data_IF_718639736010
#
_entry.id   IF_718639736010
#
_cell.length_a   1.000
_cell.length_b   1.000
_cell.length_c   1.000
_cell.angle_alpha   90.00
_cell.angle_beta   90.00
_cell.angle_gamma   90.00
#
_symmetry.space_group_name_H-M   'P 1'
#
loop_
_entity.id
_entity.type
_entity.pdbx_description
1 polymer ?
#
# COMPACT_ATOMS: atom_id res chain seq x y z
N UNK A 1 -12.53 3.16 -8.54
CA UNK A 1 -12.24 1.65 -7.63
C UNK A 1 -11.35 1.54 -7.47
N UNK A 2 -10.68 1.33 -6.57
CA UNK A 2 -10.02 0.40 -6.26
C UNK A 2 -9.08 -1.18 -7.23
N UNK A 3 -7.89 -1.01 -7.22
CA UNK A 3 -7.75 -2.39 -7.79
C UNK A 3 -7.00 -3.27 -7.05
N UNK A 4 -7.32 -4.29 -6.99
CA UNK A 4 -7.29 -5.51 -6.01
C UNK A 4 -6.51 -6.56 -6.71
N UNK A 5 -5.64 -7.19 -5.85
CA UNK A 5 -4.82 -8.28 -6.11
C UNK A 5 -4.96 -9.22 -5.35
N UNK A 6 -5.24 -10.55 -5.65
CA UNK A 6 -5.23 -11.90 -4.29
C UNK A 6 -4.41 -12.92 -5.29
N UNK A 7 -3.49 -13.36 -4.64
CA UNK A 7 -2.45 -14.29 -4.44
C UNK A 7 -2.55 -15.37 -3.54
N UNK A 8 -2.65 -16.38 -4.21
CA UNK A 8 -2.99 -17.59 -3.36
C UNK A 8 -2.95 -18.89 -4.12
N UNK A 9 -1.65 -19.51 -3.65
CA UNK A 9 -1.67 -21.19 -4.65
C UNK A 9 -2.66 -22.00 -4.82
N UNK A 10 -3.51 -21.76 -3.46
CA UNK A 10 -5.03 -22.33 -3.37
C UNK A 10 -6.00 -21.86 -4.21
N UNK A 11 -6.43 -22.71 -4.96
CA UNK A 11 -7.27 -22.11 -6.01
C UNK A 11 -8.72 -21.99 -4.98
N UNK A 12 -9.39 -22.69 -4.42
CA UNK A 12 -10.87 -22.75 -3.30
C UNK A 12 -10.23 -21.75 -2.66
N UNK A 13 -9.36 -21.32 -1.94
CA UNK A 13 -8.81 -19.87 -1.15
C UNK A 13 -8.95 -18.52 -2.03
N UNK A 14 -8.36 -18.49 -3.05
CA UNK A 14 -8.26 -17.25 -4.25
C UNK A 14 -10.10 -17.16 -4.41
N UNK A 15 -10.36 -17.86 -4.69
CA UNK A 15 -11.88 -18.07 -5.48
C UNK A 15 -12.73 -17.61 -3.73
N UNK A 16 -12.84 -18.26 -2.75
CA UNK A 16 -13.35 -17.68 -1.61
C UNK A 16 -13.25 -15.99 -1.13
N UNK A 17 -12.38 -15.74 -1.23
CA UNK A 17 -12.13 -14.38 -0.92
C UNK A 17 -12.82 -13.31 -2.20
N UNK A 18 -12.15 -13.85 -3.49
CA UNK A 18 -13.40 -13.38 -4.70
C UNK A 18 -14.96 -13.17 -4.46
N UNK A 19 -15.57 -14.43 -4.08
CA UNK A 19 -17.08 -14.80 -4.22
C UNK A 19 -17.60 -13.81 -2.94
N UNK A 20 -16.99 -14.18 -1.65
CA UNK A 20 -17.18 -13.90 -0.51
C UNK A 20 -17.39 -12.82 0.06
N UNK A 21 -16.85 -11.89 -0.61
CA UNK A 21 -16.70 -10.55 -0.19
C UNK A 21 -17.48 -9.28 -1.75
N UNK A 22 -18.24 -8.39 -1.05
CA UNK A 22 -18.97 -7.56 -2.26
C UNK A 22 -17.90 -6.62 -2.29
N UNK A 23 -17.04 -6.50 -3.76
CA UNK A 23 -15.77 -6.10 -3.72
C UNK A 23 -16.46 -4.27 -4.02
N UNK A 24 -17.80 -3.96 -5.13
CA UNK A 24 -18.46 -3.31 -5.37
C UNK A 24 -19.03 -2.30 -4.39
N UNK A 25 -19.22 -2.83 -3.47
CA UNK A 25 -20.09 -2.34 -2.12
C UNK A 25 -18.70 -1.64 -1.30
N UNK A 26 -17.47 -2.13 -1.49
CA UNK A 26 -16.51 -1.77 -1.45
C UNK A 26 -15.60 -0.44 -2.08
N UNK A 27 -16.08 -0.51 -3.48
CA UNK A 27 -15.85 0.50 -4.10
C UNK A 27 -13.90 -0.24 -4.97
N UNK A 28 -14.54 -1.38 -4.99
CA UNK A 28 -12.98 -1.52 -5.47
C UNK A 28 -13.24 -2.68 -6.58
N UNK A 29 -12.65 -3.30 -7.21
CA UNK A 29 -12.37 -4.40 -8.07
C UNK A 29 -11.31 -4.90 -8.22
N UNK A 30 -11.61 -6.53 -8.12
CA UNK A 30 -10.29 -7.65 -8.47
C UNK A 30 -9.59 -7.49 -9.74
N UNK A 31 -8.62 -7.24 -9.95
CA UNK A 31 -8.11 -7.25 -11.45
C UNK A 31 -6.73 -8.00 -11.70
N UNK A 32 -6.87 -8.99 -10.85
CA UNK A 32 -5.77 -9.76 -10.74
C UNK A 32 -6.23 -11.27 -9.50
N UNK A 33 -5.93 -12.38 -10.43
CA UNK A 33 -5.65 -13.73 -9.37
C UNK A 33 -4.40 -14.26 -9.81
N UNK A 34 -3.61 -14.50 -9.03
CA UNK A 34 -2.65 -15.04 -9.29
C UNK A 34 -1.97 -16.25 -7.92
N UNK A 35 -1.72 -17.13 -8.77
CA UNK A 35 -1.48 -18.76 -8.15
C UNK A 35 -0.33 -18.72 -7.31
N UNK A 36 0.89 -18.01 -8.06
CA UNK A 36 2.28 -18.22 -7.40
C UNK A 36 2.63 -16.58 -6.96
N UNK A 37 3.52 -16.56 -6.58
CA UNK A 37 4.53 -15.05 -6.33
C UNK A 37 4.67 -14.66 -7.57
N UNK A 38 5.17 -15.52 -8.44
CA UNK A 38 6.45 -14.67 -10.02
C UNK A 38 4.97 -13.99 -10.73
N UNK A 39 4.15 -15.05 -11.05
CA UNK A 39 2.92 -14.64 -11.97
C UNK A 39 2.24 -12.97 -11.06
N UNK A 40 2.13 -13.09 -10.09
CA UNK A 40 1.88 -11.64 -9.20
C UNK A 40 2.97 -10.36 -9.74
N UNK A 41 4.33 -10.83 -9.93
CA UNK A 41 4.90 -9.84 -9.56
C UNK A 41 4.68 -9.37 -11.36
N UNK A 42 4.68 -10.47 -12.31
CA UNK A 42 4.61 -9.78 -13.25
C UNK A 42 2.71 -9.16 -13.98
N UNK A 43 1.78 -9.53 -13.42
CA UNK A 43 0.70 -8.91 -13.25
C UNK A 43 0.92 -7.58 -12.95
N UNK A 44 1.74 -7.17 -11.77
CA UNK A 44 1.80 -5.81 -10.55
C UNK A 44 3.01 -5.02 -12.16
N UNK A 45 3.52 -5.24 -12.85
CA UNK A 45 4.54 -4.94 -13.65
C UNK A 45 3.38 -4.00 -14.91
N UNK A 46 2.51 -5.31 -15.12
CA UNK A 46 1.73 -4.73 -16.38
C UNK A 46 0.57 -3.37 -16.02
N UNK A 47 0.21 -4.07 -14.86
CA UNK A 47 -1.14 -3.60 -14.75
C UNK A 47 -0.54 -3.14 -12.59
N UNK A 48 -0.30 -2.45 -12.08
CA UNK A 48 -0.08 -1.86 -10.77
C UNK A 48 -1.46 -1.79 -10.07
N UNK A 49 -1.51 -2.24 -8.76
CA UNK A 49 -2.60 -2.42 -8.12
C UNK A 49 -2.51 -1.73 -6.57
N UNK A 50 -3.66 -0.94 -5.97
CA UNK A 50 -3.92 -0.47 -4.60
C UNK A 50 -3.67 -1.25 -3.81
N UNK A 51 -4.02 -2.71 -3.65
CA UNK A 51 -3.70 -3.56 -2.45
C UNK A 51 -3.77 -4.86 -3.22
N UNK A 52 -2.73 -5.83 -2.43
CA UNK A 52 -2.47 -7.00 -2.79
C UNK A 52 -3.11 -7.60 -1.16
N UNK A 53 -3.47 -8.69 -1.41
CA UNK A 53 -4.04 -9.80 -0.47
C UNK A 53 -3.16 -11.42 -1.19
N UNK A 54 -2.16 -11.72 -0.11
CA UNK A 54 -1.77 -12.87 -0.51
C UNK A 54 -1.40 -13.79 0.81
N UNK A 55 -1.77 -15.22 0.03
CA UNK A 55 -0.82 -15.81 1.33
C UNK A 55 0.21 -16.24 1.21
N UNK A 56 0.93 -16.00 2.43
CA UNK A 56 2.57 -16.18 2.77
C UNK A 56 3.40 -17.52 2.05
N UNK A 57 2.29 -18.59 2.27
CA UNK A 57 3.19 -19.96 2.02
C UNK A 57 2.66 -20.28 0.55
N UNK A 58 3.67 -19.77 -0.37
CA UNK A 58 3.76 -20.13 -1.68
C UNK A 58 4.87 -20.71 -2.02
N UNK A 59 4.67 -21.97 -3.36
CA UNK A 59 6.13 -22.52 -4.03
C UNK A 59 6.93 -21.23 -4.38
N UNK A 60 7.99 -21.64 -4.76
CA UNK A 60 9.03 -20.27 -5.16
C UNK A 60 9.56 -19.56 -4.69
N UNK A 61 8.07 -18.41 -5.07
CA UNK A 61 8.22 -17.21 -4.29
C UNK A 61 7.35 -17.05 -3.11
N UNK A 62 7.62 -17.01 -1.84
CA UNK A 62 6.91 -16.68 -0.80
C UNK A 62 5.81 -15.22 -1.19
N UNK A 63 4.78 -15.01 -0.14
CA UNK A 63 4.20 -13.99 -0.01
C UNK A 63 5.33 -12.84 0.32
N UNK A 64 5.92 -13.04 1.61
CA UNK A 64 7.08 -12.09 2.00
C UNK A 64 8.16 -11.53 1.45
N UNK A 65 8.21 -12.41 -0.03
CA UNK A 65 9.75 -12.12 -0.77
C UNK A 65 8.73 -11.29 -1.98
N UNK A 66 7.89 -11.97 -2.00
CA UNK A 66 7.04 -10.95 -3.73
C UNK A 66 6.15 -9.77 -3.05
N UNK A 67 6.07 -9.10 -1.48
CA UNK A 67 5.62 -7.99 -1.18
C UNK A 67 6.59 -7.45 -1.42
N UNK A 68 7.81 -7.53 -1.37
CA UNK A 68 9.38 -6.88 -1.08
C UNK A 68 9.27 -5.78 -2.55
N UNK A 69 9.74 -7.09 -3.38
CA UNK A 69 9.43 -7.02 -5.01
C UNK A 69 8.03 -6.28 -5.42
N UNK A 70 6.80 -6.48 -4.84
CA UNK A 70 5.70 -5.42 -5.44
C UNK A 70 5.90 -3.88 -4.73
N UNK A 71 6.24 -3.72 -3.33
CA UNK A 71 6.93 -2.21 -3.06
C UNK A 71 7.95 -2.00 -3.96
N UNK A 72 9.08 -2.86 -4.00
CA UNK A 72 9.81 -1.98 -5.21
C UNK A 72 9.40 -1.60 -6.86
N UNK A 73 8.17 -2.10 -6.88
CA UNK A 73 7.41 -1.47 -8.34
C UNK A 73 6.51 -0.18 -7.60
N UNK A 74 5.88 -0.40 -6.50
CA UNK A 74 5.01 0.11 -6.41
C UNK A 74 5.19 0.38 -4.51
N UNK A 75 5.71 2.07 -4.03
CA UNK A 75 6.24 2.04 -2.71
C UNK A 75 4.47 1.96 -1.98
N UNK A 76 3.56 2.57 -2.53
CA UNK A 76 2.21 2.91 -2.74
C UNK A 76 1.09 1.74 -2.18
N UNK A 77 1.76 0.83 -2.71
CA UNK A 77 1.19 -0.51 -2.37
C UNK A 77 0.39 -1.05 -1.00
N UNK A 78 -0.50 -1.53 -0.72
CA UNK A 78 -0.51 -1.55 0.41
C UNK A 78 -0.93 -3.53 0.15
N UNK A 79 -0.24 -4.04 1.34
CA UNK A 79 -0.47 -5.88 1.89
C UNK A 79 -0.90 -6.07 3.00
N UNK A 80 -1.45 -7.05 2.47
CA UNK A 80 -2.58 -7.85 3.93
C UNK A 80 -2.04 -9.09 3.38
N UNK A 81 -1.10 -9.68 4.18
CA UNK A 81 -0.74 -11.11 4.25
C UNK A 81 -1.71 -12.09 5.33
N UNK A 82 -1.78 -12.95 4.42
CA UNK A 82 -2.64 -14.65 5.42
C UNK A 82 -1.78 -15.55 5.22
N UNK A 83 -2.08 -16.16 6.40
CA UNK A 83 -0.95 -17.61 6.98
C UNK A 83 -1.76 -18.55 7.85
N UNK A 84 -1.60 -19.33 7.50
CA UNK A 84 -2.24 -21.26 7.50
C UNK A 84 -1.37 -21.26 9.19
N UNK A 85 -0.43 -20.31 9.79
CA UNK A 85 -0.13 -20.70 11.12
C UNK A 85 -0.01 -19.60 11.46
N UNK A 86 -0.34 -19.98 12.65
CA UNK A 86 0.73 -19.14 14.16
C UNK A 86 2.45 -19.24 14.00
N UNK A 87 2.76 -18.56 12.92
CA UNK A 87 4.06 -18.38 13.28
C UNK A 87 4.22 -16.99 13.37
N UNK A 88 5.14 -16.58 14.76
CA UNK A 88 5.32 -15.29 15.19
C UNK A 88 6.27 -14.86 14.12
N UNK A 89 7.16 -15.37 13.78
CA UNK A 89 8.16 -15.27 12.73
C UNK A 89 7.61 -14.85 11.49
N UNK A 90 6.55 -15.17 10.63
CA UNK A 90 5.75 -14.60 9.99
C UNK A 90 4.66 -13.17 9.77
N UNK A 91 4.79 -13.06 11.34
CA UNK A 91 4.04 -11.70 11.54
C UNK A 91 5.13 -10.89 11.69
N UNK A 92 6.06 -11.27 12.67
CA UNK A 92 7.16 -9.94 12.66
C UNK A 92 7.78 -9.56 11.16
N UNK A 93 8.47 -10.62 10.14
CA UNK A 93 8.50 -10.33 8.99
C UNK A 93 7.87 -9.82 7.93
N UNK A 94 6.55 -9.52 8.44
CA UNK A 94 5.73 -8.77 7.62
C UNK A 94 6.07 -7.92 8.07
N UNK A 95 5.75 -7.34 9.62
CA UNK A 95 5.49 -5.93 10.05
C UNK A 95 6.75 -5.06 9.43
N UNK A 96 8.23 -5.24 9.82
CA UNK A 96 9.58 -5.03 9.53
C UNK A 96 9.62 -4.90 8.37
N UNK A 97 8.70 -5.90 7.07
CA UNK A 97 9.11 -5.20 5.74
C UNK A 97 7.84 -4.25 5.47
N UNK A 98 6.92 -3.91 6.56
CA UNK A 98 5.77 -2.77 6.27
C UNK A 98 4.63 -3.24 5.67
N UNK A 99 4.37 -4.24 5.59
CA UNK A 99 2.99 -5.26 5.30
C UNK A 99 1.72 -4.17 6.45
N UNK A 100 0.80 -3.84 5.58
CA UNK A 100 -0.29 -3.25 6.68
C UNK A 100 -0.72 -3.93 7.27
N UNK A 101 -0.95 -5.45 6.94
CA UNK A 101 -1.54 -6.25 8.04
C UNK A 101 -1.34 -7.73 8.12
N UNK A 102 -1.51 -8.49 8.69
CA UNK A 102 -1.28 -10.26 8.95
C UNK A 102 -2.39 -10.76 9.57
N UNK A 103 -2.54 -11.82 8.80
CA UNK A 103 -4.33 -12.34 8.93
C UNK A 103 -3.98 -13.56 9.33
N UNK A 104 -4.52 -14.55 10.48
CA UNK A 104 -4.64 -16.14 10.45
C UNK A 104 -5.57 -16.65 9.97
N UNK A 105 -5.44 -17.88 9.36
CA UNK A 105 -6.40 -19.03 8.75
C UNK A 105 -7.15 -19.93 10.34
N UNK A 106 -8.06 -19.92 10.08
CA UNK A 106 -8.79 -20.17 9.01
C UNK A 106 -9.53 -18.35 8.66
N UNK A 107 -9.72 -18.33 7.62
CA UNK A 107 -10.15 -16.91 7.06
C UNK A 107 -11.37 -16.54 7.57
N UNK A 108 -11.70 -15.54 8.29
CA UNK A 108 -13.11 -14.58 8.91
C UNK A 108 -13.13 -13.65 7.94
N UNK A 109 -13.99 -13.62 6.82
CA UNK A 109 -14.61 -12.56 5.72
C UNK A 109 -15.16 -11.74 6.32
N UNK A 110 -15.44 -11.32 7.47
CA UNK A 110 -16.33 -10.08 8.22
C UNK A 110 -14.77 -9.05 8.70
N UNK A 111 -13.60 -10.54 9.20
CA UNK A 111 -12.84 -9.88 9.84
C UNK A 111 -11.68 -8.95 8.74
N UNK A 112 -11.71 -9.72 7.52
CA UNK A 112 -10.83 -9.23 6.31
C UNK A 112 -11.58 -7.96 5.46
N UNK A 113 -12.93 -8.06 5.33
CA UNK A 113 -13.47 -6.75 5.06
C UNK A 113 -12.95 -5.31 5.71
N UNK A 114 -12.95 -5.46 7.09
CA UNK A 114 -12.71 -4.74 8.18
C UNK A 114 -11.50 -4.07 7.64
N UNK A 115 -10.47 -5.18 7.36
CA UNK A 115 -9.03 -4.93 7.76
C UNK A 115 -8.54 -3.98 5.71
N UNK A 116 -9.84 -4.68 5.12
CA UNK A 116 -9.85 -3.76 3.21
C UNK A 116 -10.07 -2.24 3.99
N UNK A 117 -11.05 -2.16 4.58
CA UNK A 117 -11.69 -0.98 4.92
C UNK A 117 -10.86 0.07 5.43
N UNK A 118 -9.89 -0.42 6.55
CA UNK A 118 -9.05 0.37 7.03
C UNK A 118 -7.80 0.86 6.32
N UNK A 119 -7.36 -0.37 5.22
CA UNK A 119 -6.22 -0.28 3.95
C UNK A 119 -6.77 1.15 2.87
N UNK A 120 -7.64 0.94 2.60
CA UNK A 120 -8.56 2.03 1.74
C UNK A 120 -8.68 3.32 2.41
N UNK A 121 -9.04 3.42 3.80
CA UNK A 121 -9.11 4.74 4.64
C UNK A 121 -7.74 5.55 4.55
N UNK A 122 -6.78 4.58 5.03
CA UNK A 122 -5.07 4.59 4.63
C UNK A 122 -4.64 5.45 3.67
N UNK A 123 -5.02 4.42 2.40
CA UNK A 123 -4.87 5.34 1.50
C UNK A 123 -5.52 7.00 1.29
N UNK A 124 -6.47 7.25 1.49
CA UNK A 124 -6.99 8.41 1.27
C UNK A 124 -6.83 9.38 2.11
N UNK A 125 -6.77 9.11 3.32
CA UNK A 125 -5.30 10.09 4.11
C UNK A 125 -4.10 10.40 3.57
N UNK A 126 -3.32 9.32 3.14
CA UNK A 126 -1.74 9.59 2.36
C UNK A 126 -2.16 10.72 1.28
N UNK A 127 -3.41 10.19 0.44
CA UNK A 127 -3.55 11.37 -1.21
C UNK A 127 -4.17 12.19 -0.46
N UNK A 128 -4.62 12.79 0.57
CA UNK A 128 -5.00 14.01 0.72
C UNK A 128 -3.57 15.00 1.42
N UNK A 129 -3.06 14.36 2.40
CA UNK A 129 -1.73 14.83 2.85
C UNK A 129 -0.73 15.07 1.94
N UNK A 130 -0.79 13.97 0.52
CA UNK A 130 0.14 14.31 -0.66
C UNK A 130 -0.77 15.16 -1.41
N UNK A 131 -1.54 15.48 -1.81
CA UNK A 131 -2.22 16.93 -2.14
C UNK A 131 -2.05 18.06 -1.14
N UNK A 132 -2.03 17.82 -0.13
CA UNK A 132 -1.67 19.22 0.92
C UNK A 132 -0.69 19.27 0.70
N UNK A 133 0.54 18.67 0.63
CA UNK A 133 2.10 18.98 0.53
C UNK A 133 2.14 19.37 -0.87
N UNK A 134 1.77 19.49 -2.02
CA UNK A 134 1.71 20.33 -3.34
C UNK A 134 1.36 21.05 -3.47
N UNK A 135 0.15 21.80 -2.64
CA UNK A 135 -0.63 23.07 -2.92
C UNK A 135 0.34 23.86 -1.96
N UNK A 136 0.88 23.04 -0.57
CA UNK A 136 1.91 24.08 0.53
C UNK A 136 2.76 24.57 -0.21
N UNK A 137 3.32 23.75 -1.20
CA UNK A 137 4.86 24.22 -1.61
C UNK A 137 5.28 25.32 -2.39
N UNK A 138 4.38 25.79 -3.40
CA UNK A 138 4.86 26.74 -3.97
C UNK A 138 4.35 27.91 -2.98
N UNK A 139 3.52 28.13 -1.84
CA UNK A 139 3.29 29.09 -0.86
C UNK A 139 4.59 28.91 0.03
N UNK A 140 4.69 28.02 0.13
CA UNK A 140 6.26 27.64 1.09
C UNK A 140 7.92 28.25 0.35
N UNK A 141 7.60 28.15 -0.54
CA UNK A 141 8.50 28.64 -1.53
C UNK A 141 8.98 30.19 -1.59
N UNK A 142 7.67 30.49 -2.35
CA UNK A 142 7.51 32.36 -1.98
C UNK A 142 7.62 33.24 -0.84
N UNK A 143 7.01 32.72 -0.33
CA UNK A 143 7.68 32.59 1.40
C UNK A 143 9.02 33.05 1.80
N UNK A 144 9.64 31.74 1.48
CA UNK A 144 11.42 31.76 1.68
C UNK A 144 12.22 33.15 0.83
N UNK A 145 11.13 32.78 -0.32
CA UNK A 145 12.22 33.88 -1.58
C UNK A 145 11.93 35.19 -0.62
N UNK A 146 10.51 35.69 -0.47
CA UNK A 146 10.48 36.49 0.17
C UNK A 146 11.13 37.18 1.72
N UNK A 147 11.23 35.98 2.34
CA UNK A 147 11.95 36.28 3.48
C UNK A 147 13.48 36.46 3.07
N UNK A 148 14.20 36.18 1.93
CA UNK A 148 15.51 36.28 1.55
C UNK A 148 15.81 37.71 1.49
N UNK A 149 14.41 38.19 0.40
CA UNK A 149 14.56 39.32 -0.32
C UNK A 149 14.35 40.93 1.01
N UNK A 150 13.81 40.04 1.60
CA UNK A 150 13.46 41.35 3.15
C UNK A 150 14.89 41.17 4.07
N UNK A 151 15.41 40.38 4.06
CA UNK A 151 16.93 40.51 5.06
C UNK A 151 17.79 40.79 4.56
N UNK A 152 17.81 41.15 2.64
CA UNK A 152 18.78 41.79 2.20
C UNK A 152 18.91 42.81 1.79
N UNK A 153 17.36 43.39 1.67
CA UNK A 153 17.08 45.05 1.66
C UNK A 153 17.64 45.29 3.29
N UNK A 154 17.47 44.97 4.27
CA UNK A 154 17.68 45.70 5.66
C UNK A 154 19.51 45.44 5.69
N UNK A 155 19.85 44.66 5.39
CA UNK A 155 21.66 44.54 6.01
C UNK A 155 22.33 45.45 4.62
N UNK A 156 21.27 45.94 3.39
CA UNK A 156 21.96 46.79 2.63
C UNK A 156 21.84 48.30 3.06
N UNK A 157 20.50 48.48 3.52
CA UNK A 157 19.92 49.59 4.49
C UNK A 157 21.20 50.06 5.56
N UNK A 158 21.82 48.93 6.53
CA UNK A 158 22.61 49.36 7.26
C UNK A 158 24.04 49.33 6.52
N UNK A 159 24.34 49.26 5.56
CA UNK A 159 25.92 49.22 5.19
C UNK A 159 25.74 51.18 4.84
N UNK A 160 24.59 51.35 4.66
CA UNK A 160 24.33 53.07 3.95
C UNK A 160 24.20 54.50 4.87
N UNK A 161 24.89 54.01 6.46
CA UNK A 161 24.49 54.59 7.28
C UNK A 161 26.30 54.72 7.74
#
# INVERSE_FOLDING_TARGET
MRKIMIVDDNYLSAEGIEKNIDWEVLNAEIVHICYNGTSAIDAMKKEPVDLIISDIEMPDLDGISMSRQALDINPMVKIILISAYDKFEYARRALLLGALDYIEKPLDYAYLIQKVKNAFALMEREQKNLQLLKQSRPLLIEKFFRDITHRSRQEASYRLK
#
